data_IF_949815304984
#
_entry.id   IF_949815304984
#
_cell.length_a   1.000
_cell.length_b   1.000
_cell.length_c   1.000
_cell.angle_alpha   90.00
_cell.angle_beta   90.00
_cell.angle_gamma   90.00
#
_symmetry.space_group_name_H-M   'P 1'
#
loop_
_entity.id
_entity.type
_entity.pdbx_description
1 polymer ?
#
# COMPACT_ATOMS: atom_id res chain seq x y z
N UNK A 1 16.12 -3.29 -7.34
CA UNK A 1 14.98 -2.21 -8.25
C UNK A 1 14.41 -2.51 -8.92
N UNK A 2 13.09 -1.73 -9.15
CA UNK A 2 11.34 -2.11 -9.39
C UNK A 2 11.61 -1.11 -10.80
N UNK A 3 11.17 -2.19 -12.20
CA UNK A 3 11.01 -1.56 -13.23
C UNK A 3 9.57 -0.73 -13.46
N UNK A 4 8.74 -1.43 -12.66
CA UNK A 4 7.65 -0.70 -12.96
C UNK A 4 6.70 -0.20 -11.48
N UNK A 5 6.50 1.15 -11.58
CA UNK A 5 5.19 1.77 -10.35
C UNK A 5 3.97 1.77 -11.03
N UNK A 6 3.30 1.28 -9.74
CA UNK A 6 1.80 1.20 -9.99
C UNK A 6 1.21 1.75 -8.72
N UNK A 7 -0.30 2.54 -9.25
CA UNK A 7 -0.79 2.51 -7.57
C UNK A 7 -2.21 1.45 -7.62
N UNK A 8 -2.45 1.24 -6.03
CA UNK A 8 -3.42 0.04 -6.06
C UNK A 8 -4.16 1.26 -5.07
N UNK A 9 -5.36 1.07 -5.35
CA UNK A 9 -6.48 2.14 -4.41
C UNK A 9 -6.81 0.94 -3.19
N UNK A 10 -6.62 1.44 -2.44
CA UNK A 10 -7.19 1.21 -0.92
C UNK A 10 -8.44 1.21 -0.11
N UNK A 11 -8.74 -0.01 0.22
CA UNK A 11 -10.27 0.17 0.25
C UNK A 11 -10.38 0.96 1.78
N UNK A 12 -11.51 1.43 1.84
CA UNK A 12 -11.82 2.32 2.51
C UNK A 12 -11.42 2.54 4.16
N UNK A 13 -12.38 0.70 4.49
CA UNK A 13 -11.60 0.36 6.22
C UNK A 13 -10.36 0.20 6.35
N UNK A 14 -9.52 0.24 5.75
CA UNK A 14 -7.85 1.07 6.11
C UNK A 14 -8.39 2.46 6.84
N UNK A 15 -9.06 2.91 6.15
CA UNK A 15 -8.83 4.35 6.83
C UNK A 15 -9.57 4.52 7.87
N UNK A 16 -10.80 3.87 8.09
CA UNK A 16 -11.60 3.70 9.04
C UNK A 16 -10.85 3.12 10.29
N UNK A 17 -10.09 1.87 10.31
CA UNK A 17 -9.74 1.28 11.40
C UNK A 17 -8.42 1.89 11.78
N UNK A 18 -7.69 2.67 10.40
CA UNK A 18 -6.41 3.16 11.64
C UNK A 18 -6.27 4.46 12.30
N UNK A 19 -5.79 4.53 13.28
CA UNK A 19 -5.90 5.81 14.54
C UNK A 19 -5.28 6.87 14.01
N UNK A 20 -4.01 6.52 13.13
CA UNK A 20 -2.83 7.83 13.06
C UNK A 20 -2.18 6.58 11.96
N UNK A 21 -1.04 7.86 11.39
CA UNK A 21 -0.34 7.09 10.23
C UNK A 21 0.32 5.76 10.53
N UNK A 22 0.61 5.44 11.39
CA UNK A 22 1.67 4.46 11.99
C UNK A 22 1.06 2.87 11.64
N UNK A 23 -0.81 3.11 11.78
CA UNK A 23 -1.53 2.40 11.98
C UNK A 23 -2.31 2.21 10.47
N UNK A 24 -2.09 3.47 9.81
CA UNK A 24 -2.15 3.06 8.12
C UNK A 24 -1.14 2.29 7.70
N UNK A 25 -0.17 2.61 8.08
CA UNK A 25 0.91 1.82 7.06
C UNK A 25 0.71 0.82 8.09
N UNK A 26 0.79 -0.02 8.88
CA UNK A 26 0.71 -1.78 9.26
C UNK A 26 -0.83 -2.09 8.26
N UNK A 27 -1.79 -1.30 8.50
CA UNK A 27 -2.81 -1.76 7.83
C UNK A 27 -2.20 -2.15 6.15
N UNK A 28 -1.94 -1.21 5.23
CA UNK A 28 -1.78 -1.00 4.01
C UNK A 28 -0.71 -2.37 3.79
N UNK A 29 0.46 -2.66 4.77
CA UNK A 29 1.29 -3.71 4.77
C UNK A 29 0.58 -5.10 4.69
N UNK A 30 -0.29 -4.77 5.66
CA UNK A 30 -1.24 -6.52 5.55
C UNK A 30 -1.85 -6.79 4.51
N UNK A 31 -2.61 -5.61 3.80
CA UNK A 31 -3.00 -5.60 2.74
C UNK A 31 -2.49 -6.32 1.45
N UNK A 32 -1.05 -5.56 1.71
CA UNK A 32 -0.13 -5.86 0.22
C UNK A 32 0.64 -6.88 0.50
N UNK A 33 0.17 -8.16 1.58
CA UNK A 33 1.03 -9.53 1.77
C UNK A 33 -0.19 -10.15 0.16
N UNK A 34 -1.17 -9.55 0.16
CA UNK A 34 -2.00 -10.33 -1.07
C UNK A 34 -1.28 -10.45 -1.99
N UNK A 35 -0.47 -9.71 -2.36
CA UNK A 35 0.37 -9.31 -3.96
C UNK A 35 1.68 -9.57 -3.41
N UNK A 36 2.19 -10.34 -3.55
CA UNK A 36 4.13 -10.67 -2.96
C UNK A 36 4.41 -10.31 -4.02
N UNK A 37 3.78 -9.57 -5.47
CA UNK A 37 5.23 -9.13 -6.42
C UNK A 37 5.36 -7.87 -6.41
N UNK A 38 4.47 -7.22 -5.07
CA UNK A 38 4.41 -5.95 -5.08
C UNK A 38 5.41 -5.22 -3.62
N UNK A 39 6.01 -4.10 -3.85
CA UNK A 39 6.77 -3.52 -3.11
C UNK A 39 6.08 -2.33 -2.57
N UNK A 40 5.59 -1.55 -1.52
CA UNK A 40 5.08 -0.62 -1.26
C UNK A 40 6.26 0.29 -0.97
N UNK A 41 6.23 1.44 -1.72
CA UNK A 41 7.23 2.37 -1.83
C UNK A 41 6.03 3.59 -1.18
N UNK A 42 5.24 4.43 -1.16
CA UNK A 42 4.70 5.68 -0.73
C UNK A 42 3.27 4.81 -0.60
N UNK A 43 2.51 6.33 0.48
CA UNK A 43 1.23 6.34 0.20
C UNK A 43 1.04 7.67 -0.38
N UNK A 44 -0.17 7.79 -1.13
CA UNK A 44 -0.25 9.41 -1.92
C UNK A 44 -1.74 8.92 -1.65
N UNK A 45 -3.01 9.99 -1.08
CA UNK A 45 -3.86 10.18 -1.34
C UNK A 45 -4.42 8.99 -0.44
N UNK A 46 -5.81 7.80 -1.17
CA UNK A 46 -6.19 6.98 -1.15
C UNK A 46 -5.42 5.89 -1.61
N UNK A 47 -3.87 5.75 -2.35
CA UNK A 47 -3.49 5.28 -3.24
C UNK A 47 -2.49 4.38 -2.63
N UNK A 48 -1.84 3.33 -2.53
CA UNK A 48 -0.55 2.85 -2.34
C UNK A 48 0.33 2.47 -3.11
N UNK A 49 1.51 3.59 -3.57
CA UNK A 49 2.62 3.25 -4.67
C UNK A 49 3.65 2.23 -4.82
N UNK A 50 3.24 1.14 -4.97
CA UNK A 50 4.65 0.48 -5.22
C UNK A 50 4.77 -0.02 -6.38
N UNK A 51 6.01 -0.56 -6.28
CA UNK A 51 7.05 -0.67 -6.85
C UNK A 51 6.47 -2.56 -7.47
N UNK A 52 6.75 -3.00 -8.93
CA UNK A 52 6.29 -3.88 -9.50
C UNK A 52 7.64 -4.34 -10.23
N UNK A 53 7.85 -5.87 -9.55
CA UNK A 53 8.81 -6.59 -10.04
C UNK A 53 8.36 -7.17 -11.02
N UNK A 54 9.32 -6.67 -12.63
CA UNK A 54 8.62 -6.88 -13.86
C UNK A 54 9.22 -7.47 -14.62
#
# INVERSE_FOLDING_TARGET
MFNYKTKVLLPKWIWEQANDEKEVMKLVNDYMKRYPNYKLIEIQDRYAVCGRKG
#
